data_IF_766817335769
#
_entry.id   IF_766817335769
#
_cell.length_a   1.000
_cell.length_b   1.000
_cell.length_c   1.000
_cell.angle_alpha   90.00
_cell.angle_beta   90.00
_cell.angle_gamma   90.00
#
_symmetry.space_group_name_H-M   'P 1'
#
loop_
_entity.id
_entity.type
_entity.pdbx_description
1 polymer ?
#
# COMPACT_ATOMS: atom_id res chain seq x y z
N UNK A 1 12.89 -9.56 5.03
CA UNK A 1 13.81 -9.33 6.10
C UNK A 1 14.18 -8.04 6.23
N UNK A 2 14.86 -7.68 7.21
CA UNK A 2 15.31 -6.18 7.35
C UNK A 2 15.71 -5.95 6.13
N UNK A 3 16.18 -4.87 5.91
CA UNK A 3 17.54 -4.46 5.00
C UNK A 3 18.17 -3.38 6.05
N UNK A 4 18.92 -3.93 6.39
CA UNK A 4 20.14 -3.22 7.78
C UNK A 4 21.10 -2.03 6.77
N UNK A 5 20.31 -1.21 6.75
CA UNK A 5 20.75 0.24 6.13
C UNK A 5 21.77 1.05 7.07
N UNK A 6 21.47 0.39 8.27
CA UNK A 6 22.66 1.44 9.74
C UNK A 6 21.91 2.30 10.46
N UNK A 7 20.38 2.71 9.82
CA UNK A 7 19.64 3.69 10.60
C UNK A 7 18.37 3.08 11.16
N UNK A 8 18.12 1.50 11.08
CA UNK A 8 16.81 0.92 11.41
C UNK A 8 15.17 2.20 11.09
N UNK A 9 15.05 3.02 10.30
CA UNK A 9 14.35 3.59 10.25
C UNK A 9 12.72 3.56 10.11
N UNK A 10 13.07 2.55 8.73
CA UNK A 10 12.10 1.47 8.59
C UNK A 10 11.24 0.92 9.67
N UNK A 11 12.19 0.56 10.49
CA UNK A 11 11.61 -0.26 11.78
C UNK A 11 10.76 0.76 12.39
N UNK A 12 11.41 1.64 12.87
CA UNK A 12 10.48 2.74 13.86
C UNK A 12 9.75 3.39 13.07
N UNK A 13 9.78 3.59 12.01
CA UNK A 13 8.49 4.07 11.25
C UNK A 13 7.35 2.78 11.34
N UNK A 14 7.56 1.66 10.57
CA UNK A 14 6.25 0.69 10.58
C UNK A 14 6.02 0.18 12.53
N UNK A 15 7.15 0.06 13.62
CA UNK A 15 6.50 0.13 15.00
C UNK A 15 5.85 1.60 15.03
N UNK A 16 5.63 2.74 15.71
CA UNK A 16 5.17 3.72 15.31
C UNK A 16 3.63 3.81 14.73
N UNK A 17 3.44 2.88 13.61
CA UNK A 17 2.46 2.79 12.84
C UNK A 17 1.45 1.17 13.43
N UNK A 18 2.87 0.34 13.77
CA UNK A 18 1.85 -0.93 14.21
C UNK A 18 1.24 -0.32 15.63
N UNK A 19 2.24 0.98 17.01
CA UNK A 19 1.48 0.90 17.94
C UNK A 19 -0.07 1.35 17.47
N UNK A 20 -0.18 2.18 16.78
CA UNK A 20 -1.41 2.91 16.14
C UNK A 20 -2.53 1.86 16.06
N UNK A 21 -1.89 1.47 14.82
CA UNK A 21 -3.40 0.09 14.77
C UNK A 21 -3.51 -0.72 15.88
N UNK A 22 -2.50 -1.15 16.68
CA UNK A 22 -2.95 -2.05 18.22
C UNK A 22 -4.18 -1.38 18.83
N UNK A 23 -3.95 -0.09 19.36
CA UNK A 23 -4.67 0.72 19.83
C UNK A 23 -5.72 0.57 19.71
N UNK A 24 -6.27 0.49 18.03
CA UNK A 24 -7.61 1.34 17.45
C UNK A 24 -8.75 0.63 17.36
N UNK A 25 -8.08 -0.46 18.04
CA UNK A 25 -9.34 -1.77 18.00
C UNK A 25 -10.06 -2.30 16.58
N UNK A 26 -9.43 -2.08 16.04
CA UNK A 26 -9.38 -2.96 14.45
C UNK A 26 -8.72 -4.13 14.55
N UNK A 27 -10.01 -5.17 14.38
CA UNK A 27 -8.95 -6.88 13.26
C UNK A 27 -8.16 -6.59 12.58
N UNK A 28 -6.61 -6.69 13.34
CA UNK A 28 -5.29 -6.62 12.24
C UNK A 28 -4.74 -7.61 12.33
N UNK A 29 -4.33 -8.22 11.34
CA UNK A 29 -3.49 -9.46 10.91
C UNK A 29 -2.03 -8.94 10.51
N UNK A 30 -0.85 -9.05 11.34
CA UNK A 30 0.50 -8.77 11.20
C UNK A 30 0.97 -10.05 10.82
N UNK A 31 2.13 -9.83 9.97
CA UNK A 31 2.86 -10.73 9.64
C UNK A 31 4.41 -9.96 9.46
N UNK A 32 5.57 -10.73 10.01
CA UNK A 32 6.56 -9.64 10.40
C UNK A 32 7.56 -11.11 10.29
N UNK A 33 8.54 -10.67 9.03
CA UNK A 33 9.67 -11.71 8.81
C UNK A 33 9.36 -13.29 9.14
N UNK A 34 7.78 -13.75 8.41
CA UNK A 34 7.43 -14.92 7.71
C UNK A 34 8.01 -14.77 6.11
N UNK A 35 8.33 -16.08 6.20
CA UNK A 35 9.01 -16.38 4.30
C UNK A 35 7.63 -17.07 3.90
N UNK A 36 6.65 -16.07 3.63
CA UNK A 36 5.23 -16.58 2.92
C UNK A 36 5.93 -16.82 1.17
N UNK A 37 5.24 -17.70 1.00
CA UNK A 37 5.32 -18.33 -0.11
C UNK A 37 4.28 -16.99 -1.07
N UNK A 38 4.49 -16.89 -2.74
CA UNK A 38 3.88 -15.91 -3.64
C UNK A 38 2.05 -15.89 -3.03
N UNK A 39 1.98 -17.58 -3.35
CA UNK A 39 0.71 -18.31 -3.32
C UNK A 39 -0.02 -17.33 -2.06
N UNK A 40 0.70 -17.18 -0.84
CA UNK A 40 0.62 -16.73 0.61
C UNK A 40 0.30 -15.35 0.49
N UNK A 41 1.08 -14.55 -0.13
CA UNK A 41 0.82 -13.06 -0.05
C UNK A 41 0.04 -12.86 -1.21
N UNK A 42 -0.37 -13.38 -2.03
CA UNK A 42 -1.52 -13.49 -2.95
C UNK A 42 -2.76 -13.24 -2.31
N UNK A 43 -2.99 -14.91 -1.99
CA UNK A 43 -4.31 -15.15 -1.07
C UNK A 43 -4.18 -13.44 0.31
N UNK A 44 -3.41 -13.39 1.25
CA UNK A 44 -3.71 -12.31 1.83
C UNK A 44 -3.98 -11.03 1.14
N UNK A 45 -3.48 -10.57 0.44
CA UNK A 45 -3.48 -9.30 0.14
C UNK A 45 -5.36 -9.42 -1.09
N UNK A 46 -5.30 -10.47 -1.47
CA UNK A 46 -6.93 -10.83 -2.00
C UNK A 46 -8.02 -10.84 -1.31
N UNK A 47 -8.11 -11.54 -0.05
CA UNK A 47 -9.11 -11.82 1.02
C UNK A 47 -8.57 -10.41 2.18
N UNK A 48 -7.68 -9.72 1.78
CA UNK A 48 -7.88 -8.56 2.81
C UNK A 48 -9.01 -7.34 2.51
N UNK A 49 -9.57 -6.87 3.44
CA UNK A 49 -10.23 -5.78 3.26
C UNK A 49 -9.45 -4.62 2.74
N UNK A 50 -8.48 -4.02 3.18
CA UNK A 50 -7.68 -3.10 3.19
C UNK A 50 -6.01 -3.62 3.14
N UNK A 51 -5.51 -2.95 2.14
CA UNK A 51 -3.87 -3.27 2.54
C UNK A 51 -3.39 -2.10 2.98
N UNK A 52 -2.47 -1.85 3.98
CA UNK A 52 -1.49 -0.99 4.70
C UNK A 52 0.09 -1.36 3.55
N UNK A 53 0.39 -0.14 2.97
CA UNK A 53 1.75 0.09 2.59
C UNK A 53 2.65 0.97 3.04
N UNK A 54 3.99 0.54 3.42
CA UNK A 54 4.50 1.23 3.74
C UNK A 54 6.22 1.18 3.42
N UNK A 55 6.62 2.45 3.01
CA UNK A 55 7.77 2.60 2.16
C UNK A 55 9.14 3.13 3.14
N UNK A 56 10.22 2.61 2.28
CA UNK A 56 12.00 2.76 2.89
C UNK A 56 11.92 4.76 2.99
N UNK A 57 12.32 4.99 4.49
CA UNK A 57 12.10 6.51 4.52
C UNK A 57 13.00 6.97 3.43
N UNK A 58 13.81 6.44 2.71
CA UNK A 58 14.38 7.47 1.13
C UNK A 58 13.74 7.65 0.50
N UNK A 59 12.42 6.34 0.26
CA UNK A 59 11.27 6.50 -1.08
C UNK A 59 10.29 7.86 -0.33
N UNK A 60 10.37 7.93 1.23
CA UNK A 60 9.49 9.16 1.70
C UNK A 60 10.14 10.27 1.75
N UNK A 61 11.57 10.74 1.62
CA UNK A 61 12.25 11.83 1.77
C UNK A 61 12.13 11.99 0.09
N UNK A 62 12.89 11.04 -0.74
CA UNK A 62 12.88 11.61 -2.50
C UNK A 62 12.21 11.28 -3.07
N UNK A 63 11.11 10.94 -3.00
CA UNK A 63 10.06 10.94 -3.44
C UNK A 63 9.70 10.30 -5.18
N UNK A 64 11.32 9.46 -5.40
CA UNK A 64 11.03 9.33 -6.78
C UNK A 64 11.04 7.95 -7.61
N UNK A 65 10.54 6.84 -6.50
CA UNK A 65 10.16 5.88 -6.88
C UNK A 65 8.78 5.44 -5.55
N UNK A 66 8.39 4.55 -6.09
CA UNK A 66 7.30 3.39 -5.15
C UNK A 66 7.97 2.06 -4.93
N UNK A 67 7.41 1.45 -4.32
CA UNK A 67 7.80 0.10 -4.29
C UNK A 67 6.53 -0.92 -4.82
N UNK A 68 7.04 -2.09 -5.57
CA UNK A 68 5.86 -3.12 -6.20
C UNK A 68 4.87 -3.50 -5.48
N UNK A 69 5.01 -3.48 -3.84
CA UNK A 69 3.75 -3.55 -3.37
C UNK A 69 2.49 -2.58 -3.54
N UNK A 70 3.00 -1.39 -4.29
CA UNK A 70 1.93 -0.35 -4.76
C UNK A 70 1.44 -0.87 -5.42
N UNK A 71 1.73 -1.49 -6.69
CA UNK A 71 0.96 -2.46 -7.83
C UNK A 71 0.49 -3.63 -7.70
N UNK A 72 0.58 -4.64 -6.87
CA UNK A 72 0.37 -5.89 -6.01
C UNK A 72 -0.95 -5.23 -5.11
N UNK A 73 -0.89 -4.64 -4.41
CA UNK A 73 -1.86 -3.78 -3.28
C UNK A 73 -2.96 -3.61 -4.40
N UNK A 74 -2.58 -2.73 -5.56
CA UNK A 74 -4.36 -2.15 -6.32
C UNK A 74 -4.78 -3.16 -6.74
N UNK A 75 -3.50 -4.10 -7.82
CA UNK A 75 -4.00 -4.90 -8.96
C UNK A 75 -5.17 -6.01 -8.18
N UNK A 76 -4.60 -6.46 -6.85
CA UNK A 76 -5.19 -7.36 -6.98
C UNK A 76 -6.35 -7.48 -5.52
N UNK A 77 -6.41 -6.26 -4.76
CA UNK A 77 -6.73 -5.98 -3.83
C UNK A 77 -7.56 -5.13 -4.22
N UNK A 78 -7.37 -3.89 -4.61
CA UNK A 78 -8.23 -2.76 -5.13
C UNK A 78 -8.10 -1.75 -4.08
N UNK A 79 -7.50 -1.90 -2.83
CA UNK A 79 -7.97 -0.79 -1.78
C UNK A 79 -6.46 -0.52 -0.89
N UNK A 80 -5.81 0.40 -1.11
CA UNK A 80 -4.15 1.08 -0.10
C UNK A 80 -4.68 1.77 0.38
N UNK A 81 -4.16 1.99 1.73
CA UNK A 81 -3.67 3.37 2.41
C UNK A 81 -2.28 3.14 2.22
N UNK A 82 -1.65 4.46 2.24
CA UNK A 82 0.26 4.47 2.24
C UNK A 82 0.50 5.18 3.09
N UNK A 83 1.85 5.41 3.29
CA UNK A 83 2.86 6.54 3.71
C UNK A 83 2.87 7.53 2.62
N UNK A 84 3.49 8.55 2.69
CA UNK A 84 3.67 9.96 1.78
C UNK A 84 4.35 9.56 1.15
N UNK A 85 4.61 9.18 -0.33
CA UNK A 85 5.55 8.70 -1.42
C UNK A 85 4.94 10.00 -2.60
N UNK A 86 5.54 10.47 -3.26
CA UNK A 86 5.43 11.74 -4.23
C UNK A 86 5.06 10.91 -5.60
N UNK A 87 5.80 10.12 -6.02
CA UNK A 87 6.00 8.77 -7.02
C UNK A 87 4.48 7.98 -6.89
N UNK A 88 4.12 7.23 -5.82
CA UNK A 88 2.72 7.34 -5.18
C UNK A 88 1.58 8.02 -5.64
N UNK A 89 1.79 9.26 -5.09
CA UNK A 89 0.58 10.04 -5.22
C UNK A 89 0.42 10.84 -6.60
N UNK A 90 1.55 10.54 -7.43
CA UNK A 90 1.54 11.36 -8.83
C UNK A 90 0.97 9.91 -9.58
N UNK A 91 1.54 8.67 -8.83
CA UNK A 91 0.76 7.55 -10.29
C UNK A 91 -0.71 6.82 -9.68
N UNK A 92 -1.14 7.52 -8.27
CA UNK A 92 -2.04 6.97 -7.95
C UNK A 92 -2.86 8.13 -6.76
N UNK A 93 -3.22 9.19 -7.61
CA UNK A 93 -3.93 10.53 -6.81
C UNK A 93 -4.99 10.37 -6.14
N UNK A 94 -6.22 9.16 -6.25
CA UNK A 94 -6.93 8.70 -5.39
C UNK A 94 -6.56 7.88 -3.94
N UNK A 95 -5.40 7.46 -4.05
CA UNK A 95 -5.00 6.89 -2.96
C UNK A 95 -4.55 7.51 -1.28
N UNK A 96 -5.12 7.22 -0.48
CA UNK A 96 -5.00 8.43 0.55
C UNK A 96 -3.84 8.25 1.33
N UNK A 97 -3.00 8.94 1.63
CA UNK A 97 -1.84 9.09 1.96
C UNK A 97 -1.59 10.04 3.45
N UNK A 98 -0.71 9.01 4.60
CA UNK A 98 -0.29 9.90 5.54
C UNK A 98 0.85 9.65 6.36
N UNK A 99 1.94 10.67 6.58
CA UNK A 99 3.17 10.23 7.55
C UNK A 99 2.69 10.21 9.10
N UNK A 100 1.76 10.54 9.31
CA UNK A 100 0.94 10.55 10.77
C UNK A 100 0.06 8.71 11.14
N UNK A 101 0.98 7.86 11.74
CA UNK A 101 0.52 6.90 12.30
C UNK A 101 -1.24 7.04 12.63
N UNK A 102 -1.44 8.48 13.31
CA UNK A 102 -2.94 8.59 14.11
C UNK A 102 -3.77 8.51 12.81
N UNK A 103 -3.51 9.15 11.90
CA UNK A 103 -4.25 9.72 10.78
C UNK A 103 -4.35 8.70 9.65
N UNK A 104 -3.48 7.93 9.80
CA UNK A 104 -3.48 6.54 9.08
C UNK A 104 -4.48 5.63 9.44
N UNK A 105 -4.78 5.27 11.09
CA UNK A 105 -5.94 4.37 11.41
C UNK A 105 -7.08 5.25 11.28
N UNK A 106 -7.15 6.58 10.88
CA UNK A 106 -8.23 6.97 10.97
C UNK A 106 -8.85 7.04 9.57
N UNK A 107 -7.99 7.18 8.29
CA UNK A 107 -8.17 6.42 7.32
C UNK A 107 -8.59 5.08 6.70
N UNK A 108 -8.38 4.67 8.11
CA UNK A 108 -8.55 3.02 7.83
C UNK A 108 -10.08 3.00 8.18
N UNK A 109 -10.41 3.49 9.09
CA UNK A 109 -11.92 3.72 9.57
C UNK A 109 -13.03 4.19 8.46
N UNK A 110 -12.46 5.47 8.43
CA UNK A 110 -12.84 5.55 7.18
C UNK A 110 -13.23 5.01 6.39
N UNK A 111 -12.65 4.00 5.30
CA UNK A 111 -12.86 3.26 4.68
C UNK A 111 -13.82 1.91 5.26
N UNK A 112 -13.26 1.45 6.20
CA UNK A 112 -14.27 0.91 6.71
C UNK A 112 -15.39 0.98 6.96
N UNK A 113 -16.21 2.36 7.35
CA UNK A 113 -17.39 2.51 7.38
C UNK A 113 -18.45 2.80 6.40
N UNK A 114 -17.45 2.80 5.00
CA UNK A 114 -18.23 2.85 3.67
C UNK A 114 -19.16 1.68 3.49
N UNK A 115 -20.00 1.88 2.60
CA UNK A 115 -21.15 0.69 2.12
C UNK A 115 -20.07 -0.71 1.55
N UNK A 116 -20.50 -1.67 1.18
CA UNK A 116 -20.06 -2.40 0.25
C UNK A 116 -20.30 -1.94 -0.75
N UNK A 117 -20.97 -1.56 -1.42
CA UNK A 117 -20.39 -1.18 -2.84
C UNK A 117 -20.00 0.24 -2.65
N UNK A 118 -19.47 0.87 -1.96
CA UNK A 118 -18.79 2.23 -2.55
C UNK A 118 -17.61 1.71 -2.21
N UNK A 119 -17.29 1.07 -1.29
CA UNK A 119 -16.13 0.15 -1.42
C UNK A 119 -15.53 -0.95 -2.78
N UNK A 120 -16.73 -1.55 -3.06
CA UNK A 120 -16.31 -2.58 -3.94
C UNK A 120 -15.68 -1.32 -5.12
N UNK A 121 -16.92 -0.17 -5.85
CA UNK A 121 -16.29 0.71 -6.66
C UNK A 121 -15.18 1.18 -6.73
N UNK A 122 -14.52 1.88 -5.34
CA UNK A 122 -13.42 2.30 -5.30
C UNK A 122 -12.15 1.18 -5.64
N UNK A 123 -12.44 -0.03 -5.05
CA UNK A 123 -11.60 -1.08 -5.63
C UNK A 123 -11.32 -1.55 -7.03
N UNK A 124 -12.32 -1.34 -8.03
CA UNK A 124 -12.75 -2.23 -9.51
C UNK A 124 -11.78 -0.95 -9.85
N UNK A 125 -12.33 0.35 -9.75
CA UNK A 125 -11.69 1.68 -10.33
C UNK A 125 -10.32 1.51 -9.95
N UNK A 126 -9.31 1.38 -8.87
CA UNK A 126 -8.15 0.95 -8.82
C UNK A 126 -7.30 -0.65 -9.32
N UNK A 127 -8.27 -1.55 -9.40
CA UNK A 127 -7.51 -2.65 -10.29
C UNK A 127 -8.03 -2.61 -11.74
N UNK A 128 -8.53 -1.80 -12.19
CA UNK A 128 -8.70 -1.24 -14.00
C UNK A 128 -7.56 -0.49 -14.14
N UNK A 129 -7.69 0.39 -13.36
CA UNK A 129 -6.28 1.46 -13.77
C UNK A 129 -4.74 0.67 -13.54
N UNK A 130 -4.92 -0.08 -12.55
CA UNK A 130 -3.48 -0.92 -12.96
C UNK A 130 -3.44 -1.77 -13.99
N UNK A 131 -4.53 -2.87 -14.34
CA UNK A 131 -4.35 -3.19 -15.60
C UNK A 131 -4.29 -2.67 -16.72
N UNK A 132 -4.90 -1.41 -17.33
CA UNK A 132 -4.89 -0.47 -18.18
C UNK A 132 -4.11 0.59 -18.61
N UNK A 133 -2.85 0.51 -17.63
CA UNK A 133 -2.08 1.26 -17.14
C UNK A 133 -0.16 0.93 -16.71
N UNK A 134 -0.41 0.16 -15.88
CA UNK A 134 0.37 -0.74 -15.05
C UNK A 134 0.89 -2.10 -15.22
N UNK A 135 0.33 -2.68 -16.46
CA UNK A 135 0.57 -3.83 -16.77
C UNK A 135 2.11 -3.45 -17.28
N UNK A 136 2.80 -4.96 -17.72
CA UNK A 136 4.26 -4.95 -18.01
C UNK A 136 4.14 -4.64 -19.70
N UNK A 137 3.43 -4.99 -20.17
CA UNK A 137 2.92 -4.57 -22.05
C UNK A 137 3.42 -3.40 -21.81
N UNK A 138 1.79 -2.76 -21.49
CA UNK A 138 2.01 -1.37 -21.41
C UNK A 138 2.47 -0.31 -21.13
N UNK A 139 3.74 -0.58 -19.86
CA UNK A 139 5.11 -0.09 -19.67
C UNK A 139 5.82 0.00 -20.55
N UNK A 140 6.31 -1.43 -20.68
CA UNK A 140 7.07 -1.67 -21.99
C UNK A 140 6.56 -0.72 -23.53
N UNK A 141 5.82 -0.58 -24.04
CA UNK A 141 5.37 0.55 -25.15
C UNK A 141 5.61 1.62 -24.79
N UNK A 142 5.15 1.94 -23.56
CA UNK A 142 5.28 3.33 -23.46
C UNK A 142 7.23 3.90 -23.63
N UNK A 143 7.99 2.95 -22.71
CA UNK A 143 9.01 2.95 -22.89
C UNK A 143 9.72 2.76 -24.73
N UNK A 144 9.12 2.07 -25.60
CA UNK A 144 9.56 1.76 -26.97
C UNK A 144 9.28 3.06 -27.49
N UNK A 145 8.17 3.74 -27.30
CA UNK A 145 7.27 5.04 -27.45
C UNK A 145 8.29 6.15 -27.53
N UNK A 146 9.49 5.90 -26.87
CA UNK A 146 10.57 7.65 -26.52
C UNK A 146 11.30 7.17 -27.02
#
# INVERSE_FOLDING_TARGET
GWVNNGFDEKRKIMMDIFIEFKKSGLNCGFFVNKNLSHEQENLLLYNSKISLNIHDAYQRILGKDTNERTFKSLGLNGLMISDKVTQLENLFPNVRTSNDPAALVKLTKEYLSLTEKELNDIKEESRQNVLDNHCYTNRVEQLLAL
#
